data_IF_737209978583
#
_entry.id   IF_737209978583
#
_cell.length_a   1.000
_cell.length_b   1.000
_cell.length_c   1.000
_cell.angle_alpha   90.00
_cell.angle_beta   90.00
_cell.angle_gamma   90.00
#
_symmetry.space_group_name_H-M   'P 1'
#
loop_
_entity.id
_entity.type
_entity.pdbx_description
1 polymer ?
#
# COMPACT_ATOMS: atom_id res chain seq x y z
N UNK A 1 22.58 30.24 -0.12
CA UNK A 1 22.10 28.86 0.89
C UNK A 1 22.72 29.04 1.76
N UNK A 2 21.84 28.42 2.80
CA UNK A 2 22.83 28.26 4.49
C UNK A 2 23.44 26.93 4.24
N UNK A 3 24.10 26.04 5.20
CA UNK A 3 24.68 24.86 5.11
C UNK A 3 23.51 24.05 5.37
N UNK A 4 22.84 23.87 5.92
CA UNK A 4 21.72 23.07 6.61
C UNK A 4 20.78 22.92 5.63
N UNK A 5 20.72 23.83 4.54
CA UNK A 5 19.66 23.59 3.44
C UNK A 5 20.30 22.98 2.37
N UNK A 6 21.54 22.68 2.55
CA UNK A 6 22.49 21.70 1.34
C UNK A 6 22.40 20.90 2.12
N UNK A 7 22.88 20.54 3.51
CA UNK A 7 22.91 19.18 4.10
C UNK A 7 21.47 18.57 3.67
N UNK A 8 20.14 19.06 4.27
CA UNK A 8 19.26 18.23 4.36
C UNK A 8 18.51 17.95 2.66
N UNK A 9 18.65 18.98 1.27
CA UNK A 9 18.99 18.79 0.02
C UNK A 9 19.88 17.72 -0.48
N UNK A 10 21.32 17.68 0.04
CA UNK A 10 21.93 16.30 0.02
C UNK A 10 21.31 15.13 0.72
N UNK A 11 20.79 15.25 2.04
CA UNK A 11 20.57 14.02 2.22
C UNK A 11 19.53 13.41 1.83
N UNK A 12 18.01 13.94 1.29
CA UNK A 12 16.74 13.96 0.51
C UNK A 12 17.10 13.34 -0.96
N UNK A 13 18.45 13.81 -1.79
CA UNK A 13 18.61 13.29 -3.05
C UNK A 13 19.39 11.93 -2.73
N UNK A 14 20.07 11.89 -1.62
CA UNK A 14 20.57 10.77 -1.47
C UNK A 14 19.82 9.38 -1.25
N UNK A 15 18.36 9.75 -0.04
CA UNK A 15 17.66 8.88 -0.05
C UNK A 15 16.88 8.42 -1.11
N UNK A 16 16.51 9.62 -2.10
CA UNK A 16 15.67 8.98 -3.44
C UNK A 16 16.51 8.10 -3.80
N UNK A 17 17.86 8.34 -4.15
CA UNK A 17 19.08 7.75 -5.33
C UNK A 17 18.89 6.32 -4.79
N UNK A 18 19.17 5.92 -3.16
CA UNK A 18 19.16 4.60 -2.26
C UNK A 18 17.76 3.80 -2.65
N UNK A 19 16.59 4.89 -2.61
CA UNK A 19 15.75 4.04 -2.94
C UNK A 19 15.09 3.85 -4.54
N UNK A 20 15.59 4.47 -5.27
CA UNK A 20 15.22 4.28 -7.09
C UNK A 20 16.48 2.91 -7.23
N UNK A 21 18.06 3.23 -6.57
CA UNK A 21 18.75 1.67 -6.81
C UNK A 21 18.75 0.20 -5.97
N UNK A 22 17.52 0.47 -4.98
CA UNK A 22 17.18 -0.29 -4.44
C UNK A 22 18.32 -1.36 -3.49
N UNK A 23 19.46 -0.42 -3.79
CA UNK A 23 20.54 -2.10 -2.97
C UNK A 23 20.72 -2.17 -1.88
N UNK A 24 19.96 -1.44 -1.40
CA UNK A 24 20.10 -1.28 0.27
C UNK A 24 18.56 -1.53 0.86
N UNK A 25 17.80 -2.30 1.55
CA UNK A 25 16.54 -1.94 2.51
C UNK A 25 16.01 -0.59 3.05
N UNK A 26 14.91 -0.20 2.04
CA UNK A 26 14.30 0.63 2.17
C UNK A 26 14.12 1.09 3.45
N UNK A 27 14.17 0.70 4.77
CA UNK A 27 13.94 0.74 6.23
C UNK A 27 15.73 0.84 6.75
N UNK A 28 16.54 0.37 6.29
CA UNK A 28 17.71 0.60 6.51
C UNK A 28 18.19 2.10 6.18
N UNK A 29 17.97 2.18 4.93
CA UNK A 29 17.80 3.80 3.97
C UNK A 29 17.17 4.99 5.01
N UNK A 30 16.03 4.75 5.67
CA UNK A 30 15.34 5.49 6.33
C UNK A 30 15.43 5.71 7.89
N UNK A 31 16.68 4.49 8.73
CA UNK A 31 16.61 4.79 9.83
C UNK A 31 18.20 5.49 9.56
N UNK A 32 18.90 5.28 8.63
CA UNK A 32 20.35 6.10 8.46
C UNK A 32 20.06 7.62 8.42
N UNK A 33 19.58 7.99 7.35
CA UNK A 33 19.05 9.50 6.81
C UNK A 33 18.61 10.18 8.36
N UNK A 34 17.61 9.00 9.00
CA UNK A 34 17.26 9.69 10.60
C UNK A 34 18.36 10.02 11.14
N UNK A 35 19.56 9.12 11.89
CA UNK A 35 20.59 8.76 12.58
C UNK A 35 21.18 9.97 12.08
N UNK A 36 21.45 10.85 10.76
CA UNK A 36 22.28 11.25 10.14
C UNK A 36 22.07 12.42 10.68
N UNK A 37 20.53 12.77 10.07
CA UNK A 37 19.81 14.28 10.20
C UNK A 37 20.13 14.42 12.24
N UNK A 38 19.91 13.44 12.77
CA UNK A 38 19.76 13.17 14.52
C UNK A 38 21.13 13.89 14.98
N UNK A 39 22.28 12.77 14.50
CA UNK A 39 23.58 13.13 14.69
C UNK A 39 24.06 14.96 14.71
N UNK A 40 23.50 15.56 13.51
CA UNK A 40 23.82 16.74 12.74
C UNK A 40 23.38 17.49 13.60
N UNK A 41 21.86 17.57 13.61
CA UNK A 41 21.28 18.33 14.47
C UNK A 41 21.95 18.80 16.26
N UNK A 42 21.85 17.27 16.61
CA UNK A 42 22.50 17.77 18.20
C UNK A 42 24.06 18.53 18.38
N UNK A 43 24.96 17.77 17.08
CA UNK A 43 26.24 18.61 17.30
C UNK A 43 25.96 20.00 16.84
N UNK A 44 25.54 19.99 15.96
CA UNK A 44 25.42 21.67 15.25
C UNK A 44 24.66 22.85 16.08
N UNK A 45 23.95 22.32 16.78
CA UNK A 45 23.18 23.47 17.71
C UNK A 45 22.78 24.40 16.79
N UNK A 46 22.42 24.18 15.42
CA UNK A 46 21.46 25.05 14.87
C UNK A 46 20.04 25.19 15.07
N UNK A 47 19.73 26.74 15.22
CA UNK A 47 18.37 26.53 15.56
C UNK A 47 17.35 26.45 14.28
N UNK A 48 17.96 26.02 12.89
CA UNK A 48 17.26 26.20 11.83
C UNK A 48 17.30 24.27 11.29
N UNK A 49 17.84 24.37 12.17
CA UNK A 49 17.65 22.31 12.07
C UNK A 49 16.78 21.63 12.92
N UNK A 50 15.75 20.54 12.81
CA UNK A 50 14.68 20.23 13.82
C UNK A 50 15.57 19.39 15.10
N UNK A 51 14.53 20.40 16.21
CA UNK A 51 15.06 19.87 17.71
C UNK A 51 15.38 18.16 17.90
N UNK A 52 15.78 17.69 18.99
CA UNK A 52 15.19 16.00 18.92
C UNK A 52 13.87 15.81 19.55
N UNK A 53 13.17 16.78 20.08
CA UNK A 53 11.94 16.60 20.32
C UNK A 53 10.94 16.69 18.71
N UNK A 54 11.23 17.20 17.50
CA UNK A 54 10.53 17.64 16.70
C UNK A 54 10.98 16.61 15.31
N UNK A 55 12.13 15.96 15.85
CA UNK A 55 12.63 14.40 15.25
C UNK A 55 11.86 13.41 15.51
N UNK A 56 11.80 13.37 17.07
CA UNK A 56 11.11 11.97 17.69
C UNK A 56 9.82 12.47 17.78
N UNK A 57 9.24 13.60 17.55
CA UNK A 57 8.08 13.73 17.28
C UNK A 57 7.38 12.92 15.83
N UNK A 58 7.69 12.74 15.06
CA UNK A 58 7.58 11.79 13.65
C UNK A 58 6.97 10.58 14.03
N UNK A 59 7.70 10.22 14.93
CA UNK A 59 6.85 8.50 15.79
C UNK A 59 5.35 8.54 16.45
N UNK A 60 4.89 10.35 16.69
CA UNK A 60 3.69 10.67 17.11
C UNK A 60 2.76 10.47 16.24
N UNK A 61 2.97 10.50 14.85
CA UNK A 61 2.58 10.30 13.96
C UNK A 61 1.09 8.71 13.62
N UNK A 62 0.07 9.02 13.78
CA UNK A 62 -1.06 7.86 13.89
C UNK A 62 -0.69 6.60 12.71
N UNK A 63 -0.49 7.13 11.89
CA UNK A 63 -0.15 5.97 10.49
C UNK A 63 0.55 5.09 10.70
N UNK A 64 2.25 4.76 11.06
CA UNK A 64 2.58 4.03 11.23
C UNK A 64 1.28 2.21 12.28
N UNK A 65 0.64 3.09 13.38
CA UNK A 65 0.38 2.64 13.81
C UNK A 65 -0.35 1.68 13.26
N UNK A 66 -1.60 2.63 12.78
CA UNK A 66 -2.56 2.33 11.19
C UNK A 66 -2.11 1.21 10.29
N UNK A 67 -1.15 1.61 9.84
CA UNK A 67 -0.73 0.59 9.35
C UNK A 67 -0.32 -0.95 9.79
N UNK A 68 0.38 -0.99 10.89
CA UNK A 68 0.43 -2.05 11.95
C UNK A 68 -0.70 -2.60 11.71
N UNK A 69 -2.07 -2.25 12.34
CA UNK A 69 -3.12 -2.55 12.93
C UNK A 69 -3.55 -3.44 11.73
N UNK A 70 -3.48 -2.57 10.61
CA UNK A 70 -4.38 -3.19 9.28
C UNK A 70 -3.09 -4.25 8.83
N UNK A 71 -2.02 -4.25 8.95
CA UNK A 71 -1.40 -5.81 8.56
C UNK A 71 -1.34 -6.62 9.24
N UNK A 72 -2.03 -6.82 10.74
CA UNK A 72 -2.89 -7.26 11.55
C UNK A 72 -4.14 -8.59 10.98
N UNK A 73 -5.15 -7.05 10.94
CA UNK A 73 -6.25 -7.45 10.63
C UNK A 73 -6.42 -8.25 9.57
N UNK A 74 -5.48 -7.70 8.06
CA UNK A 74 -4.84 -8.28 7.01
C UNK A 74 -4.77 -9.69 7.06
N UNK A 75 -3.50 -10.04 7.89
CA UNK A 75 -3.12 -11.30 7.73
C UNK A 75 -4.15 -11.90 8.78
N UNK A 76 -4.50 -11.66 9.60
CA UNK A 76 -6.38 -12.31 10.61
C UNK A 76 -6.79 -12.67 9.32
N UNK A 77 -7.86 -11.75 8.62
CA UNK A 77 -8.32 -12.33 7.57
C UNK A 77 -7.93 -13.26 6.46
N UNK A 78 -6.08 -13.64 6.01
CA UNK A 78 -5.69 -14.19 4.91
C UNK A 78 -5.54 -15.64 5.83
N UNK A 79 -5.46 -16.11 7.04
CA UNK A 79 -5.94 -17.16 8.10
C UNK A 79 -7.43 -17.27 8.30
N UNK A 80 -8.24 -16.68 8.55
CA UNK A 80 -9.67 -16.88 8.14
C UNK A 80 -10.08 -17.64 6.63
N UNK A 81 -10.30 -18.50 7.19
CA UNK A 81 -11.16 -19.23 5.26
C UNK A 81 -11.73 -18.82 4.86
N UNK A 82 -12.17 -17.54 5.05
CA UNK A 82 -13.14 -16.43 4.15
C UNK A 82 -12.94 -16.62 2.55
N UNK A 83 -11.36 -15.91 2.96
CA UNK A 83 -10.53 -15.65 1.35
C UNK A 83 -10.76 -17.76 1.22
N UNK A 84 -10.34 -18.70 1.47
CA UNK A 84 -10.32 -19.97 0.91
C UNK A 84 -11.96 -20.75 0.67
N UNK A 85 -13.01 -20.22 1.44
CA UNK A 85 -14.41 -20.25 1.31
C UNK A 85 -15.15 -19.49 -0.28
N UNK A 86 -14.00 -18.30 -0.20
CA UNK A 86 -14.50 -17.25 -1.68
C UNK A 86 -14.16 -18.42 -2.37
N UNK A 87 -12.72 -18.75 -2.69
CA UNK A 87 -12.08 -19.34 -3.46
C UNK A 87 -13.04 -20.51 -4.00
N UNK A 88 -13.39 -21.37 -3.19
CA UNK A 88 -13.89 -22.90 -3.53
C UNK A 88 -15.16 -22.35 -3.67
N UNK A 89 -15.69 -21.08 -4.13
CA UNK A 89 -17.31 -20.65 -4.70
C UNK A 89 -17.30 -20.26 -6.03
N UNK A 90 -16.09 -19.78 -5.82
CA UNK A 90 -15.24 -19.31 -7.25
C UNK A 90 -15.17 -20.87 -8.29
N UNK A 91 -14.33 -21.94 -7.70
CA UNK A 91 -14.25 -23.01 -8.22
C UNK A 91 -15.83 -24.17 -8.57
N UNK A 92 -16.53 -23.39 -7.97
CA UNK A 92 -18.02 -23.95 -8.51
C UNK A 92 -18.51 -22.80 -9.94
N UNK A 93 -18.43 -21.93 -9.81
CA UNK A 93 -18.25 -21.07 -11.03
C UNK A 93 -17.72 -21.60 -11.92
N UNK A 94 -16.90 -22.63 -12.37
CA UNK A 94 -15.69 -23.15 -13.48
C UNK A 94 -16.78 -23.15 -14.86
N UNK A 95 -18.21 -23.81 -14.51
CA UNK A 95 -18.63 -23.99 -16.04
C UNK A 95 -19.58 -23.02 -16.21
N UNK A 96 -19.35 -21.65 -16.07
CA UNK A 96 -20.10 -20.34 -16.59
C UNK A 96 -18.90 -19.87 -18.02
N UNK A 97 -18.22 -20.54 -18.30
CA UNK A 97 -16.91 -20.15 -19.52
C UNK A 97 -16.02 -18.97 -19.28
N UNK A 98 -15.09 -19.15 -19.96
CA UNK A 98 -14.05 -17.93 -19.64
C UNK A 98 -14.44 -16.57 -19.08
N UNK A 99 -15.07 -16.28 -19.89
CA UNK A 99 -15.62 -14.76 -19.67
C UNK A 99 -16.32 -14.38 -18.62
N UNK A 100 -17.22 -15.06 -17.92
CA UNK A 100 -17.98 -15.11 -16.66
C UNK A 100 -17.39 -15.39 -15.98
N UNK A 101 -16.11 -16.38 -15.60
CA UNK A 101 -15.29 -16.83 -14.62
C UNK A 101 -14.34 -15.51 -14.33
N UNK A 102 -13.96 -14.98 -15.22
CA UNK A 102 -12.75 -13.82 -15.47
C UNK A 102 -13.46 -12.43 -14.80
N UNK A 103 -15.24 -12.39 -15.36
CA UNK A 103 -16.11 -11.19 -14.55
C UNK A 103 -16.02 -11.19 -12.78
N UNK A 104 -16.34 -12.43 -12.20
CA UNK A 104 -16.73 -13.06 -10.97
C UNK A 104 -15.38 -12.91 -9.93
N UNK A 105 -13.98 -13.27 -10.86
CA UNK A 105 -12.82 -13.25 -10.22
C UNK A 105 -12.24 -11.71 -9.68
N UNK A 106 -12.53 -10.49 -11.26
CA UNK A 106 -12.30 -9.55 -11.08
C UNK A 106 -12.75 -9.21 -10.72
N UNK A 107 -14.69 -9.03 -9.94
CA UNK A 107 -15.05 -8.56 -9.02
C UNK A 107 -14.95 -9.14 -7.37
N UNK A 108 -15.14 -10.18 -7.26
CA UNK A 108 -14.95 -10.58 -6.19
C UNK A 108 -13.19 -10.18 -5.61
N UNK A 109 -12.50 -9.65 -6.51
CA UNK A 109 -10.29 -9.69 -5.80
C UNK A 109 -10.87 -8.36 -6.20
N UNK A 110 -11.57 -7.62 -6.52
CA UNK A 110 -11.35 -6.24 -6.58
C UNK A 110 -12.26 -5.30 -4.56
N UNK A 111 -13.35 -6.53 -4.71
CA UNK A 111 -13.82 -6.19 -3.33
C UNK A 111 -13.01 -6.70 -2.27
N UNK A 112 -12.71 -7.56 -2.31
CA UNK A 112 -11.53 -8.32 -1.15
C UNK A 112 -10.16 -7.48 -0.67
N UNK A 113 -9.69 -7.12 -1.92
CA UNK A 113 -8.45 -5.92 -2.48
C UNK A 113 -9.40 -4.36 -1.96
N UNK A 114 -10.21 -3.76 -1.50
CA UNK A 114 -10.98 -2.46 -1.18
C UNK A 114 -10.69 -2.90 0.08
N UNK A 115 -10.43 -4.29 1.10
CA UNK A 115 -10.36 -4.09 2.80
C UNK A 115 -9.19 -4.55 3.33
N UNK A 116 -8.48 -5.48 2.25
CA UNK A 116 -6.95 -6.14 2.40
C UNK A 116 -6.03 -5.66 1.39
N UNK A 117 -4.85 -5.90 2.22
CA UNK A 117 -3.77 -5.17 1.21
C UNK A 117 -3.65 -6.89 -0.20
N UNK A 118 -3.39 -6.01 -1.35
CA UNK A 118 -3.18 -6.60 -2.82
C UNK A 118 -2.64 -7.92 -1.95
N UNK A 119 -1.06 -8.55 -1.55
CA UNK A 119 -0.38 -9.27 -1.46
C UNK A 119 -0.97 -10.26 -0.78
N UNK A 120 -1.32 -10.53 0.06
CA UNK A 120 -2.83 -11.85 0.93
C UNK A 120 -3.80 -12.46 -0.46
N UNK A 121 -4.40 -11.58 -0.99
CA UNK A 121 -5.50 -11.63 -2.19
C UNK A 121 -5.46 -12.19 -3.32
N UNK A 122 -3.74 -11.67 -3.75
CA UNK A 122 -3.25 -12.01 -4.75
C UNK A 122 -2.88 -13.69 -4.71
N UNK A 123 -2.01 -13.86 -3.37
CA UNK A 123 -1.45 -15.64 -2.59
C UNK A 123 -2.93 -16.56 -2.67
N UNK A 124 -4.02 -15.88 -2.09
CA UNK A 124 -4.91 -16.99 -1.64
C UNK A 124 -5.65 -17.03 -2.76
N UNK A 125 -5.41 -16.49 -3.94
CA UNK A 125 -6.87 -16.75 -4.78
C UNK A 125 -5.36 -17.34 -6.28
N UNK A 126 -4.26 -17.33 -6.41
CA UNK A 126 -2.98 -17.84 -6.84
C UNK A 126 -3.33 -19.48 -7.41
N UNK A 127 -3.91 -20.41 -6.48
CA UNK A 127 -4.03 -21.61 -6.51
C UNK A 127 -5.41 -22.31 -7.40
N UNK A 128 -6.85 -20.83 -7.39
CA UNK A 128 -7.46 -21.18 -8.01
C UNK A 128 -7.63 -20.50 -9.54
N UNK A 129 -6.91 -19.70 -9.55
CA UNK A 129 -5.97 -18.90 -11.19
C UNK A 129 -5.73 -20.51 -12.27
N UNK A 130 -4.79 -20.75 -11.27
CA UNK A 130 -3.75 -21.72 -11.61
C UNK A 130 -4.47 -23.46 -12.01
N UNK A 131 -5.42 -23.45 -11.16
CA UNK A 131 -6.02 -24.70 -11.26
C UNK A 131 -6.97 -24.02 -12.24
N UNK A 132 -7.82 -23.80 -12.54
CA UNK A 132 -8.30 -22.91 -14.06
C UNK A 132 -7.79 -22.69 -14.95
N UNK A 133 -6.84 -22.16 -14.66
CA UNK A 133 -5.90 -21.84 -16.36
C UNK A 133 -5.96 -23.48 -16.67
N UNK A 134 -5.32 -24.18 -16.04
CA UNK A 134 -4.71 -25.49 -16.29
C UNK A 134 -6.08 -26.26 -16.99
N UNK A 135 -7.80 -26.53 -16.04
CA UNK A 135 -8.79 -27.18 -16.57
C UNK A 135 -9.38 -26.52 -18.23
N UNK A 136 -8.95 -25.57 -18.35
CA UNK A 136 -9.52 -24.79 -19.28
C UNK A 136 -8.24 -24.46 -20.38
N UNK A 137 -6.77 -25.21 -20.77
CA UNK A 137 -5.70 -25.63 -21.11
C UNK A 137 -5.63 -23.87 -21.72
N UNK A 138 -5.31 -22.61 -20.83
CA UNK A 138 -4.65 -21.19 -21.30
C UNK A 138 -3.60 -21.09 -20.41
N UNK A 139 -2.75 -20.40 -21.05
CA UNK A 139 -1.61 -19.79 -19.95
C UNK A 139 -2.74 -19.48 -18.65
N UNK A 140 -1.55 -19.39 -17.58
CA UNK A 140 -1.90 -18.68 -16.25
C UNK A 140 -2.01 -16.90 -16.35
N UNK A 141 -0.90 -16.74 -16.93
CA UNK A 141 -1.12 -15.26 -17.33
C UNK A 141 -1.83 -14.32 -17.63
N UNK A 142 -3.03 -14.86 -18.43
CA UNK A 142 -4.09 -14.66 -18.80
C UNK A 142 -4.77 -14.02 -17.67
N UNK A 143 -5.34 -15.13 -16.80
CA UNK A 143 -5.87 -14.75 -15.75
C UNK A 143 -5.21 -13.72 -13.90
N UNK A 144 -3.86 -14.05 -14.67
CA UNK A 144 -2.99 -13.63 -12.94
C UNK A 144 -2.89 -12.05 -13.38
N UNK A 145 -3.38 -12.08 -14.72
CA UNK A 145 -2.84 -10.28 -14.88
C UNK A 145 -3.95 -9.42 -14.48
N UNK A 146 -5.13 -9.71 -14.75
CA UNK A 146 -6.36 -9.20 -14.73
C UNK A 146 -6.94 -9.29 -13.20
N UNK A 147 -5.93 -10.99 -12.32
CA UNK A 147 -6.15 -10.77 -11.03
C UNK A 147 -5.61 -9.57 -10.58
N UNK A 148 -4.39 -9.19 -11.00
CA UNK A 148 -3.16 -8.06 -10.26
C UNK A 148 -3.85 -6.91 -10.29
N UNK A 149 -3.97 -6.28 -11.40
CA UNK A 149 -5.42 -5.39 -11.92
C UNK A 149 -6.47 -5.10 -10.71
N UNK A 150 -7.23 -5.91 -10.92
CA UNK A 150 -8.21 -6.01 -9.55
C UNK A 150 -8.34 -6.24 -8.28
N UNK A 151 -6.87 -6.50 -8.10
CA UNK A 151 -6.45 -6.30 -6.82
C UNK A 151 -6.10 -4.71 -6.28
N UNK A 152 -4.89 -3.97 -7.28
CA UNK A 152 -5.10 -2.90 -7.32
C UNK A 152 -5.97 -1.77 -7.62
N UNK A 153 -6.50 -1.99 -8.23
CA UNK A 153 -7.82 -1.27 -8.47
C UNK A 153 -8.72 -1.32 -7.50
N UNK A 154 -9.23 -2.53 -6.92
CA UNK A 154 -9.99 -2.36 -5.28
C UNK A 154 -9.34 -1.87 -4.46
N UNK A 155 -7.68 -1.98 -4.46
CA UNK A 155 -7.13 -1.38 -3.38
C UNK A 155 -7.17 0.11 -2.82
N UNK A 156 -6.94 1.02 -3.91
CA UNK A 156 -7.43 2.22 -4.53
C UNK A 156 -8.67 2.60 -4.05
N UNK A 157 -9.83 1.55 -3.73
CA UNK A 157 -11.17 2.65 -3.74
C UNK A 157 -11.40 2.63 -2.24
N UNK A 158 -10.30 2.21 -1.07
CA UNK A 158 -10.95 2.61 0.12
C UNK A 158 -9.12 3.49 0.63
N UNK A 159 -9.36 3.81 1.94
CA UNK A 159 -7.81 4.24 2.88
C UNK A 159 -7.43 3.24 3.58
N UNK A 160 -8.53 2.03 3.98
CA UNK A 160 -7.46 0.77 4.04
C UNK A 160 -6.92 -0.15 3.38
N UNK A 161 -7.44 -0.42 1.99
CA UNK A 161 -6.77 -0.65 0.85
C UNK A 161 -5.52 -0.80 0.34
N UNK A 162 -4.75 0.04 0.72
CA UNK A 162 -3.47 0.47 0.61
C UNK A 162 -2.47 1.19 1.47
N UNK A 163 -1.29 0.39 1.80
CA UNK A 163 -0.38 0.70 3.00
C UNK A 163 -0.46 2.38 2.57
N UNK A 164 -0.25 2.85 1.49
CA UNK A 164 0.05 4.31 0.61
C UNK A 164 -0.57 5.51 1.27
N UNK A 165 -2.34 5.21 1.11
CA UNK A 165 -3.27 5.80 1.33
C UNK A 165 -3.02 6.25 2.84
N UNK A 166 -3.07 4.70 3.60
CA UNK A 166 -3.10 5.67 5.43
C UNK A 166 -2.07 6.74 5.32
N UNK A 167 -0.71 6.13 4.76
CA UNK A 167 0.55 6.93 4.98
C UNK A 167 -0.15 8.31 4.71
N UNK A 168 -0.31 8.99 3.43
CA UNK A 168 -1.12 9.92 2.70
C UNK A 168 -1.99 10.72 3.70
N UNK A 169 -2.70 9.79 4.29
CA UNK A 169 -3.88 10.67 4.96
C UNK A 169 -3.62 10.71 6.57
N UNK A 170 -2.59 9.95 7.01
CA UNK A 170 -1.38 10.71 8.33
C UNK A 170 -1.04 11.48 8.19
N UNK A 171 0.02 12.00 6.94
CA UNK A 171 0.55 12.91 6.35
C UNK A 171 0.01 14.32 6.73
N UNK A 172 -1.42 14.20 5.87
CA UNK A 172 -2.52 15.42 5.59
C UNK A 172 -3.11 15.67 6.98
N UNK A 173 -3.28 14.63 7.86
CA UNK A 173 -4.11 15.28 9.30
C UNK A 173 -3.42 15.90 10.53
N UNK A 174 -1.78 16.16 9.90
CA UNK A 174 -0.64 16.86 10.43
C UNK A 174 -0.54 17.93 9.70
N UNK A 175 -0.72 18.61 8.65
CA UNK A 175 0.09 19.32 7.51
C UNK A 175 -0.18 20.98 8.19
N UNK A 176 0.79 21.43 8.43
CA UNK A 176 0.81 22.71 9.28
C UNK A 176 0.54 23.69 7.69
N UNK A 177 0.93 23.40 6.65
CA UNK A 177 0.93 24.70 5.50
C UNK A 177 -0.06 24.54 5.16
N UNK A 178 -1.07 23.41 5.08
CA UNK A 178 -2.65 23.38 4.44
C UNK A 178 -3.54 22.69 6.18
N UNK A 179 -3.90 23.85 7.30
CA UNK A 179 -4.46 23.32 7.98
C UNK A 179 -5.84 23.11 8.34
N UNK A 180 -6.70 23.52 6.86
CA UNK A 180 -8.07 22.71 6.67
C UNK A 180 -8.00 21.12 6.54
N UNK A 181 -6.94 20.87 5.75
CA UNK A 181 -6.54 19.63 4.70
C UNK A 181 -7.22 18.68 5.75
N UNK A 182 -8.53 18.00 5.99
CA UNK A 182 -8.99 16.70 6.64
C UNK A 182 -8.29 15.80 6.35
N UNK A 183 -7.98 14.65 7.51
CA UNK A 183 -7.68 13.37 6.75
C UNK A 183 -8.73 12.72 5.89
N UNK A 184 -8.00 11.65 4.73
CA UNK A 184 -9.02 11.22 3.75
C UNK A 184 -10.00 10.35 4.49
N UNK A 185 -11.50 10.82 3.86
CA UNK A 185 -12.21 9.95 4.62
C UNK A 185 -12.26 8.17 3.58
N UNK A 186 -12.66 7.16 4.77
CA UNK A 186 -12.85 5.58 4.34
C UNK A 186 -12.74 5.36 2.68
N UNK A 187 -13.99 5.95 2.65
CA UNK A 187 -14.32 5.91 1.14
C UNK A 187 -14.19 7.22 -0.27
N UNK A 188 -13.64 8.30 0.27
CA UNK A 188 -13.19 9.97 -0.61
C UNK A 188 -12.67 8.96 -1.77
N UNK A 189 -11.29 8.35 -1.51
CA UNK A 189 -10.49 7.73 -3.10
C UNK A 189 -11.85 7.14 -4.00
N UNK A 190 -12.91 6.11 -3.34
CA UNK A 190 -13.68 5.22 -4.18
C UNK A 190 -14.27 6.31 -5.58
N UNK A 191 -14.31 7.77 -4.83
CA UNK A 191 -14.43 8.46 -6.20
C UNK A 191 -13.65 8.46 -7.52
N UNK A 192 -12.06 8.34 -7.49
CA UNK A 192 -11.15 7.97 -8.50
C UNK A 192 -11.30 6.51 -8.94
N UNK A 193 -11.11 5.35 -8.10
CA UNK A 193 -10.79 4.13 -8.01
C UNK A 193 -11.91 3.50 -8.23
N UNK A 194 -13.35 3.92 -8.39
CA UNK A 194 -14.23 2.85 -8.79
C UNK A 194 -14.54 3.90 -10.58
N UNK A 195 -14.19 4.56 -11.56
CA UNK A 195 -13.84 4.60 -12.33
C UNK A 195 -12.86 4.62 -12.81
N UNK A 196 -11.62 4.32 -12.80
CA UNK A 196 -10.25 3.49 -13.03
C UNK A 196 -10.63 2.20 -12.77
N UNK A 197 -11.47 1.30 -12.07
CA UNK A 197 -11.65 0.24 -12.25
C UNK A 197 -12.84 -0.74 -13.20
N UNK A 198 -13.77 0.70 -13.36
CA UNK A 198 -14.50 -0.05 -14.40
C UNK A 198 -13.98 0.70 -16.00
N UNK A 199 -13.16 0.85 -16.01
CA UNK A 199 -12.42 1.80 -17.42
C UNK A 199 -11.00 0.04 -17.50
N UNK A 200 -10.47 -0.39 -16.77
CA UNK A 200 -9.23 -0.90 -16.77
C UNK A 200 -10.07 -2.26 -17.04
#
# INVERSE_FOLDING_TARGET
MSWEIVFVLFLLLAALVSFILERVPTDVTAITVFALITIVSIFSGSERLPGLDEILGVFANPAPLTIAAMFVVSAALGKCHLIEAASGYLTRLVGIGYRGFLLVLIASVALISAFVNNTPVVVVFLPVVMSLAKSMNISSSKLLIPLSYASIFGGCCTLVGTSTNILASGIMGKNEIYPEMEPLGMFELAKVGLPLFFVA
#
